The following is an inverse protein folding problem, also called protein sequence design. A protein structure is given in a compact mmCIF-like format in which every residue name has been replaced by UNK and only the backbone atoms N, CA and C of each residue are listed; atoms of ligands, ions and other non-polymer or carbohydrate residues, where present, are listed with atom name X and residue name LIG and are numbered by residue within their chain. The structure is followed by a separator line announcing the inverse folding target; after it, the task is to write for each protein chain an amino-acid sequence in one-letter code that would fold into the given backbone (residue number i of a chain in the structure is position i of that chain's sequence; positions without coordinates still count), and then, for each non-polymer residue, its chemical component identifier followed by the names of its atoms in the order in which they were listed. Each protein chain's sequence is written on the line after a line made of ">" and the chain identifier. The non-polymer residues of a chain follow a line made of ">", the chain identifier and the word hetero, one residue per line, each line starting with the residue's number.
data_IF_825356036242
#
_entry.id   IF_825356036242
#
_cell.length_a   1.000
_cell.length_b   1.000
_cell.length_c   1.000
_cell.angle_alpha   90.00
_cell.angle_beta   90.00
_cell.angle_gamma   90.00
#
_symmetry.space_group_name_H-M   'P 1'
#
loop_
_entity.id
_entity.type
_entity.pdbx_description
1 polymer ?
#
# COMPACT_ATOMS: atom_id res chain seq x y z
N UNK A 1 -9.26 -16.53 1.25
CA UNK A 1 -8.33 -16.78 -0.17
C UNK A 1 -8.10 -18.28 0.10
N UNK A 2 -7.77 -19.22 0.90
CA UNK A 2 -6.76 -20.33 0.38
C UNK A 2 -7.95 -21.55 -0.21
N UNK A 3 -9.10 -21.11 -0.10
CA UNK A 3 -10.64 -22.13 -0.90
C UNK A 3 -10.66 -21.08 -2.34
N UNK A 4 -9.73 -20.60 -3.07
CA UNK A 4 -9.33 -20.55 -4.37
C UNK A 4 -8.09 -20.06 -5.00
N UNK A 5 -7.47 -21.21 -4.32
CA UNK A 5 -5.70 -21.18 -4.92
C UNK A 5 -5.53 -20.45 -6.18
N UNK A 6 -6.31 -20.21 -7.10
CA UNK A 6 -6.00 -19.35 -8.56
C UNK A 6 -5.67 -17.92 -8.37
N UNK A 7 -6.70 -17.70 -7.40
CA UNK A 7 -7.04 -16.09 -6.62
C UNK A 7 -5.98 -15.78 -6.02
N UNK A 8 -5.57 -17.00 -4.80
CA UNK A 8 -4.25 -16.48 -4.42
C UNK A 8 -3.30 -16.21 -5.14
N UNK A 9 -2.93 -17.16 -5.59
CA UNK A 9 -1.48 -16.83 -6.99
C UNK A 9 -1.84 -15.59 -7.50
N UNK A 10 -2.77 -14.98 -8.53
CA UNK A 10 -2.96 -14.20 -8.80
C UNK A 10 -2.37 -12.90 -7.90
N UNK A 11 -3.45 -12.91 -6.57
CA UNK A 11 -2.73 -12.11 -5.71
C UNK A 11 -1.34 -11.75 -5.32
N UNK A 12 -0.80 -13.30 -5.11
CA UNK A 12 0.63 -13.11 -4.75
C UNK A 12 1.33 -12.33 -5.89
N UNK A 13 1.41 -12.76 -7.41
CA UNK A 13 1.91 -12.72 -8.20
C UNK A 13 1.52 -10.94 -8.49
N UNK A 14 0.76 -10.03 -8.23
CA UNK A 14 0.84 -8.65 -8.00
C UNK A 14 1.59 -8.16 -6.91
N UNK A 15 1.54 -8.92 -6.04
CA UNK A 15 2.26 -8.55 -4.35
C UNK A 15 3.33 -8.36 -4.52
N UNK A 16 3.74 -9.60 -5.60
CA UNK A 16 5.39 -9.89 -6.03
C UNK A 16 6.19 -8.75 -7.05
N UNK A 17 5.06 -8.25 -7.63
CA UNK A 17 5.42 -7.13 -8.64
C UNK A 17 5.52 -5.84 -8.11
N UNK A 18 4.73 -5.53 -7.13
CA UNK A 18 5.02 -4.13 -6.64
C UNK A 18 5.86 -3.96 -5.49
N UNK A 19 6.26 -5.01 -4.26
CA UNK A 19 7.11 -4.98 -3.68
C UNK A 19 8.75 -5.76 -3.61
N UNK A 20 8.60 -6.38 -5.16
CA UNK A 20 9.90 -6.89 -5.09
C UNK A 20 11.08 -6.21 -5.44
N UNK A 21 11.94 -6.38 -6.49
CA UNK A 21 13.32 -6.19 -6.45
C UNK A 21 12.62 -5.25 -7.92
N UNK A 22 12.29 -5.46 -8.52
CA UNK A 22 11.96 -4.29 -9.67
C UNK A 22 10.79 -3.30 -9.25
N UNK A 23 10.08 -2.89 -8.40
CA UNK A 23 9.61 -1.86 -7.80
C UNK A 23 10.37 -0.81 -7.78
N UNK A 24 9.90 0.49 -8.31
CA UNK A 24 10.21 1.92 -8.40
C UNK A 24 10.57 2.78 -7.19
N UNK A 25 9.33 2.60 -6.36
CA UNK A 25 8.77 3.24 -5.25
C UNK A 25 9.39 1.92 -3.81
N UNK A 26 10.15 3.39 -3.06
CA UNK A 26 11.10 2.71 -1.94
C UNK A 26 9.69 1.52 -0.85
N UNK A 27 9.95 1.27 -0.09
CA UNK A 27 9.36 0.05 0.58
C UNK A 27 8.91 1.23 1.65
N UNK A 28 9.61 2.22 1.97
CA UNK A 28 9.13 3.20 3.17
C UNK A 28 8.01 3.85 2.61
N UNK A 29 7.75 4.78 1.33
CA UNK A 29 6.79 5.26 1.05
C UNK A 29 5.26 4.49 0.60
N UNK A 30 5.80 3.45 0.24
CA UNK A 30 5.16 2.31 0.29
C UNK A 30 4.23 1.53 1.91
N UNK A 31 4.80 2.04 2.26
CA UNK A 31 4.17 1.46 3.93
C UNK A 31 3.53 2.83 4.18
N UNK A 32 3.99 4.06 4.36
CA UNK A 32 3.08 5.12 4.71
C UNK A 32 1.56 5.25 4.29
N UNK A 33 1.43 4.87 2.49
CA UNK A 33 0.49 4.87 2.32
C UNK A 33 -0.39 3.60 2.31
N UNK A 34 -0.14 2.37 2.42
CA UNK A 34 -0.59 1.69 3.17
C UNK A 34 -1.25 2.27 4.33
N UNK A 35 -0.73 2.33 5.45
CA UNK A 35 -0.94 2.67 6.87
C UNK A 35 -2.00 4.16 6.88
N UNK A 36 -2.00 5.03 5.53
CA UNK A 36 -2.95 5.72 5.68
C UNK A 36 -4.28 5.33 4.85
N UNK A 37 -3.76 4.53 3.98
CA UNK A 37 -5.36 3.28 3.72
C UNK A 37 -6.03 3.23 4.79
N UNK A 38 -5.51 2.21 5.67
CA UNK A 38 -5.83 1.66 6.88
C UNK A 38 -6.87 2.41 7.76
N UNK A 39 -6.55 3.82 7.65
CA UNK A 39 -7.74 4.77 8.74
C UNK A 39 -8.68 4.62 8.07
N UNK A 40 -9.08 4.43 6.45
CA UNK A 40 -10.18 4.54 5.63
C UNK A 40 -10.95 3.16 5.94
N UNK A 41 -10.33 2.37 5.82
CA UNK A 41 -10.98 0.79 5.17
C UNK A 41 -11.69 0.32 6.27
N UNK A 42 -11.66 0.16 7.47
CA UNK A 42 -12.12 -0.27 8.51
C UNK A 42 -11.38 -1.63 8.96
N UNK A 43 -10.63 -1.87 8.18
CA UNK A 43 -9.51 -3.44 8.35
C UNK A 43 -8.55 -2.87 9.68
N UNK A 44 -9.42 -4.09 10.75
CA UNK A 44 -8.93 -3.83 12.04
C UNK A 44 -7.65 -4.11 12.12
N UNK A 45 -7.28 -5.43 11.37
CA UNK A 45 -5.91 -6.42 10.74
C UNK A 45 -4.77 -4.92 10.32
N UNK A 46 -5.17 -4.18 9.82
CA UNK A 46 -4.73 -3.53 8.39
C UNK A 46 -3.98 -2.20 9.50
N UNK A 47 -5.18 -1.73 10.57
CA UNK A 47 -4.92 -0.56 10.80
C UNK A 47 -3.53 -1.21 12.25
N UNK A 48 -3.89 -2.02 12.70
CA UNK A 48 -3.15 -2.55 13.97
C UNK A 48 -1.51 -2.90 13.28
N UNK A 49 -1.20 -3.02 12.10
CA UNK A 49 0.01 -3.11 11.44
C UNK A 49 0.78 -1.45 11.61
N UNK A 50 0.18 -0.54 12.21
CA UNK A 50 0.94 0.81 12.35
C UNK A 50 0.03 1.95 11.96
N UNK A 51 0.54 2.98 12.23
CA UNK A 51 -0.11 4.35 11.79
C UNK A 51 0.98 4.75 10.94
N UNK A 52 0.22 5.69 9.82
CA UNK A 52 0.92 6.86 9.04
C UNK A 52 2.04 7.99 10.14
N UNK A 53 3.23 7.93 9.72
CA UNK A 53 3.86 8.89 10.54
C UNK A 53 3.38 10.50 10.37
N UNK A 54 2.98 10.95 11.73
CA UNK A 54 2.44 12.22 11.77
C UNK A 54 3.02 13.32 10.66
N UNK A 55 4.58 13.31 10.37
CA UNK A 55 5.13 14.05 9.62
C UNK A 55 6.03 13.05 8.27
N UNK A 56 5.36 13.44 7.33
CA UNK A 56 6.60 12.52 6.05
C UNK A 56 7.42 13.11 5.84
N UNK A 57 8.70 12.17 5.51
CA UNK A 57 10.16 12.43 5.43
C UNK A 57 10.36 13.39 4.22
N UNK A 58 9.76 13.60 3.50
CA UNK A 58 10.09 14.55 2.00
C UNK A 58 8.65 14.55 1.33
N UNK A 59 8.57 15.54 0.40
CA UNK A 59 7.68 16.01 -0.47
C UNK A 59 6.74 15.07 -1.01
N UNK A 60 7.84 13.82 -1.84
CA UNK A 60 7.38 13.06 -2.47
C UNK A 60 6.44 12.13 -1.63
N UNK A 61 6.75 11.71 -0.47
CA UNK A 61 6.37 10.63 0.78
C UNK A 61 4.84 11.29 0.96
N UNK A 62 4.88 12.86 1.12
CA UNK A 62 3.87 13.68 1.55
C UNK A 62 2.71 13.74 -0.02
N UNK A 63 3.50 14.19 -1.10
CA UNK A 63 2.19 13.82 -1.73
C UNK A 63 1.57 12.61 -2.48
N UNK A 64 2.03 11.52 -2.02
CA UNK A 64 1.84 10.26 -2.01
C UNK A 64 0.85 9.63 -1.23
N UNK A 65 1.03 9.67 0.07
CA UNK A 65 -0.35 9.95 1.47
C UNK A 65 -1.21 10.96 1.21
N UNK A 66 -1.37 11.62 0.96
CA UNK A 66 -2.01 12.99 0.71
C UNK A 66 -3.05 12.65 -0.93
N UNK A 67 -2.25 11.54 -2.08
CA UNK A 67 -3.14 11.55 -3.24
C UNK A 67 -3.62 10.04 -2.31
N UNK A 68 -3.54 9.15 -1.81
CA UNK A 68 -4.24 8.05 -1.32
C UNK A 68 -5.21 8.44 -0.15
N UNK A 69 -4.95 8.95 0.34
CA UNK A 69 -5.89 10.06 1.50
C UNK A 69 -7.35 10.39 0.38
N UNK A 70 -7.04 11.25 -0.52
CA UNK A 70 -7.59 11.56 -1.16
C UNK A 70 -8.51 10.42 -1.87
N UNK A 71 -8.31 9.51 -2.54
CA UNK A 71 -8.72 8.65 -3.44
C UNK A 71 -9.24 7.70 -2.56
N UNK A 72 -9.29 7.22 -1.12
CA UNK A 72 -9.91 6.84 0.08
C UNK A 72 -11.15 6.98 0.35
N UNK A 73 -10.77 8.69 0.37
CA UNK A 73 -12.19 9.89 0.28
C UNK A 73 -13.50 9.36 -0.50
N UNK A 74 -13.02 10.13 -1.40
CA UNK A 74 -14.17 10.39 -3.25
C UNK A 74 -13.18 10.32 -4.10
N UNK A 75 -12.44 8.88 -4.41
CA UNK A 75 -12.07 9.17 -5.97
C UNK A 75 -12.75 9.29 -7.13
N UNK A 76 -13.91 9.75 -6.86
CA UNK A 76 -14.65 10.50 -8.17
C UNK A 76 -14.27 11.97 -8.07
N UNK A 77 -13.56 12.53 -7.17
CA UNK A 77 -13.66 13.63 -7.01
C UNK A 77 -12.01 14.14 -7.26
N UNK A 78 -10.93 13.26 -7.47
CA UNK A 78 -10.08 13.24 -8.07
C UNK A 78 -10.15 14.17 -9.78
N UNK A 79 -9.39 15.00 -10.00
CA UNK A 79 -9.48 15.80 -11.16
C UNK A 79 -7.61 15.22 -11.63
N UNK A 80 -7.84 16.11 -13.20
CA UNK A 80 -6.62 16.06 -13.52
C UNK A 80 -5.51 17.06 -12.87
N UNK A 81 -6.23 17.76 -11.80
CA UNK A 81 -4.81 18.98 -11.36
C UNK A 81 -4.54 18.27 -10.33
N UNK A 82 -5.07 17.18 -9.67
CA UNK A 82 -4.11 16.18 -8.44
C UNK A 82 -3.51 15.44 -9.45
N UNK A 83 -4.01 14.61 -10.63
CA UNK A 83 -2.88 13.83 -11.57
C UNK A 83 -1.28 14.58 -11.47
N UNK A 84 -1.77 15.87 -12.29
CA UNK A 84 -0.80 16.54 -12.75
C UNK A 84 0.38 16.69 -11.52
N UNK A 85 -0.13 16.92 -10.13
CA UNK A 85 0.58 16.80 -9.39
C UNK A 85 1.79 15.57 -9.23
N UNK A 86 1.00 14.48 -9.40
CA UNK A 86 1.96 13.36 -9.24
C UNK A 86 3.15 13.24 -10.48
N UNK A 87 2.51 13.58 -11.59
CA UNK A 87 3.76 13.85 -13.01
C UNK A 87 4.60 14.76 -12.89
N UNK A 88 4.52 15.95 -11.94
CA UNK A 88 5.62 16.76 -11.25
C UNK A 88 6.65 16.00 -10.90
N UNK A 89 6.33 15.53 -9.80
CA UNK A 89 7.38 14.28 -8.25
C UNK A 89 7.85 13.25 -8.79
N UNK A 90 6.74 12.19 -9.58
CA UNK A 90 7.21 11.02 -10.02
C UNK A 90 7.66 11.20 -11.32
N UNK A 91 8.49 9.93 -11.77
CA UNK A 91 8.05 9.43 -13.28
C UNK A 91 6.83 8.48 -13.82
N UNK A 92 6.35 8.45 -15.01
CA UNK A 92 5.15 7.48 -15.30
C UNK A 92 5.75 6.22 -15.18
N UNK A 93 6.58 5.49 -14.79
CA UNK A 93 6.08 4.04 -14.41
C UNK A 93 6.15 4.09 -12.66
N UNK A 94 6.44 5.18 -11.98
CA UNK A 94 6.42 5.16 -10.44
C UNK A 94 5.04 5.95 -10.56
N UNK A 95 4.23 6.34 -11.31
CA UNK A 95 2.81 6.90 -11.34
C UNK A 95 2.19 5.81 -11.09
N UNK A 96 2.73 4.70 -12.24
CA UNK A 96 1.38 3.53 -12.50
C UNK A 96 1.55 2.80 -11.86
N UNK A 97 2.90 2.71 -10.59
CA UNK A 97 3.30 1.53 -10.01
C UNK A 97 2.36 2.06 -8.34
N UNK A 98 2.21 3.42 -8.25
CA UNK A 98 2.08 4.35 -6.77
C UNK A 98 0.09 4.07 -7.32
N UNK A 99 -0.41 4.22 -8.12
CA UNK A 99 -1.94 4.00 -8.67
C UNK A 99 -2.31 2.94 -8.09
N UNK A 100 -1.36 1.86 -8.70
CA UNK A 100 -1.76 0.06 -8.54
C UNK A 100 -1.46 -0.48 -7.26
N UNK A 101 -0.25 0.61 -6.86
CA UNK A 101 -0.24 0.58 -4.79
C UNK A 101 -1.13 0.62 -3.99
N UNK A 102 -2.26 1.96 -4.63
CA UNK A 102 -3.42 2.34 -3.61
C UNK A 102 -4.27 1.71 -3.56
N UNK A 103 -4.67 1.44 -5.06
CA UNK A 103 -6.05 0.24 -5.18
C UNK A 103 -6.21 -0.88 -5.07
N UNK A 104 -4.55 -1.59 -4.83
CA UNK A 104 -3.97 -2.56 -4.90
C UNK A 104 -4.69 -2.90 -3.25
N UNK A 105 -3.70 -2.43 -2.13
CA UNK A 105 -4.08 -2.08 -0.71
C UNK A 105 -5.78 -1.59 -0.37
N UNK A 106 -5.79 -0.75 -1.04
CA UNK A 106 -7.26 -0.31 -0.69
C UNK A 106 -8.46 -1.74 -1.23
N UNK A 107 -8.05 -2.47 -1.95
CA UNK A 107 -8.70 -3.36 -1.93
C UNK A 107 -8.38 -4.36 -1.19
N UNK A 108 -7.28 -4.88 -1.07
CA UNK A 108 -7.26 -5.81 -0.03
C UNK A 108 -7.68 -6.16 1.69
N UNK A 109 -7.37 -4.25 1.85
CA UNK A 109 -8.00 -3.80 3.23
C UNK A 109 -9.59 -3.77 3.32
N UNK A 110 -9.91 -3.30 2.02
CA UNK A 110 -11.91 -3.81 2.14
C UNK A 110 -11.65 -5.19 2.23
N UNK A 111 -11.59 -6.33 1.49
CA UNK A 111 -11.86 -7.18 2.03
C UNK A 111 -11.44 -8.04 3.77
N UNK A 112 -10.25 -7.55 3.86
CA UNK A 112 -10.05 -7.80 5.17
C UNK A 112 -11.24 -7.11 6.28
N UNK A 113 -11.42 -6.05 6.29
CA UNK A 113 -12.98 -5.55 6.89
C UNK A 113 -14.03 -6.15 6.29
N UNK A 114 -14.36 -6.45 5.25
CA UNK A 114 -15.57 -7.57 5.04
C UNK A 114 -15.77 -8.93 5.42
N UNK A 115 -14.71 -9.81 5.80
CA UNK A 115 -14.25 -10.43 6.74
C UNK A 115 -14.08 -10.56 8.10
N UNK A 116 -14.23 -9.38 8.31
CA UNK A 116 -13.41 -9.65 9.92
C UNK A 116 -12.75 -10.00 10.14
N UNK A 117 -12.00 -9.32 10.24
CA UNK A 117 -10.25 -9.41 10.18
C UNK A 117 -9.70 -8.95 11.46
N UNK A 118 -9.58 -9.66 12.33
CA UNK A 118 -9.17 -9.26 14.10
C UNK A 118 -7.79 -8.69 14.09
N UNK A 119 -7.56 -7.52 14.88
CA UNK A 119 -6.32 -7.35 15.09
C UNK A 119 -5.01 -8.21 14.48
N UNK A 120 -4.30 -7.90 14.68
CA UNK A 120 -2.76 -8.71 14.29
C UNK A 120 -2.76 -8.50 15.45
N UNK A 121 -1.93 -10.13 15.86
CA UNK A 121 -1.07 -10.48 16.93
C UNK A 121 0.35 -10.06 17.21
N UNK A 122 0.73 -10.04 18.25
CA UNK A 122 2.33 -9.44 18.02
C UNK A 122 3.48 -10.26 17.43
N UNK A 123 3.36 -11.47 17.39
CA UNK A 123 3.97 -12.35 16.12
C UNK A 123 3.82 -11.93 14.90
N UNK A 124 2.66 -11.28 14.45
CA UNK A 124 2.01 -11.12 13.05
C UNK A 124 2.61 -9.95 12.73
N UNK A 125 2.75 -8.74 14.13
CA UNK A 125 3.36 -7.42 13.29
C UNK A 125 4.79 -7.76 13.35
N UNK A 126 5.37 -8.69 14.01
CA UNK A 126 6.80 -8.42 13.86
C UNK A 126 7.08 -9.00 12.19
N UNK A 127 6.35 -10.44 11.84
CA UNK A 127 6.16 -10.83 10.99
C UNK A 127 6.55 -9.92 9.97
N UNK A 128 5.38 -9.05 9.98
CA UNK A 128 4.94 -8.30 8.98
C UNK A 128 6.02 -6.98 9.05
N UNK A 129 6.26 -6.38 10.20
CA UNK A 129 7.37 -5.34 10.07
C UNK A 129 8.79 -5.95 9.55
N UNK A 130 9.18 -7.14 9.64
CA UNK A 130 10.68 -7.81 8.58
C UNK A 130 10.26 -8.78 7.12
N UNK A 131 8.86 -8.24 6.80
CA UNK A 131 8.84 -8.35 5.44
C UNK A 131 8.74 -7.18 4.64
N UNK A 132 8.48 -6.04 5.38
CA UNK A 132 8.39 -4.33 5.09
C UNK A 132 9.68 -4.49 4.79
N UNK A 133 10.80 -4.66 5.68
CA UNK A 133 11.96 -4.71 5.56
C UNK A 133 12.83 -4.95 4.71
N UNK A 134 12.61 -6.50 3.96
CA UNK A 134 13.32 -6.79 3.23
C UNK A 134 12.55 -6.95 1.79
N UNK A 135 11.59 -6.11 1.43
CA UNK A 135 11.12 -5.62 0.40
C UNK A 135 12.23 -4.72 -0.33
N UNK A 136 12.03 -4.92 -1.68
CA UNK A 136 12.99 -4.52 -3.01
C UNK A 136 14.38 -4.90 -2.61
N UNK A 137 14.87 -6.25 -1.77
CA UNK A 137 15.46 -6.72 -2.10
C UNK A 137 15.94 -7.84 -3.07
N UNK A 138 16.87 -8.41 -3.79
CA UNK A 138 17.25 -9.68 -4.32
C UNK A 138 17.12 -10.60 -3.35
N UNK A 139 16.43 -12.08 -4.21
CA UNK A 139 16.72 -12.80 -3.24
C UNK A 139 17.90 -13.50 -2.94
N UNK A 140 18.55 -13.95 -1.40
CA UNK A 140 19.45 -14.14 -1.22
C UNK A 140 20.59 -15.44 -2.06
N UNK A 141 21.36 -15.51 -2.69
CA UNK A 141 21.85 -16.65 -3.24
C UNK A 141 21.88 -17.74 -2.61
#
# INVERSE_FOLDING_TARGET
>A
MGHRPEVLAAWDGLTHALVGPTSTLSPELKEQVRRTLALRTGCEFCASLGRPAAEQPDARSSLAVAFADAVATDHTAIGDAQVKLLDEEFTTPEVVELLTWIVFEYAGQMFGALIGDEPATAPQRAAFAAAVAGQGRPPEA
#
